data_IF_121334073936
#
_entry.id   IF_121334073936
#
_cell.length_a   1.000
_cell.length_b   1.000
_cell.length_c   1.000
_cell.angle_alpha   90.00
_cell.angle_beta   90.00
_cell.angle_gamma   90.00
#
_symmetry.space_group_name_H-M   'P 1'
#
loop_
_entity.id
_entity.type
_entity.pdbx_description
1 polymer ?
#
# COMPACT_ATOMS: atom_id res chain seq x y z
N UNK A 1 40.06 49.32 -10.34
CA UNK A 1 40.05 47.58 -10.20
C UNK A 1 39.91 47.00 -9.28
N UNK A 2 39.52 47.01 -7.98
CA UNK A 2 38.05 45.72 -8.05
C UNK A 2 37.54 46.30 -6.99
N UNK A 3 36.27 46.50 -6.35
CA UNK A 3 34.42 46.59 -5.71
C UNK A 3 34.57 45.07 -5.90
N UNK A 4 35.08 44.25 -5.00
CA UNK A 4 34.07 43.42 -4.80
C UNK A 4 33.06 43.11 -3.95
N UNK A 5 31.94 43.16 -4.32
CA UNK A 5 30.23 42.92 -3.89
C UNK A 5 30.84 41.89 -2.85
N UNK A 6 30.86 42.14 -2.00
CA UNK A 6 30.20 41.19 -0.93
C UNK A 6 28.37 40.48 -0.74
N UNK A 7 27.79 41.23 -1.51
CA UNK A 7 26.46 40.35 -1.33
C UNK A 7 26.22 39.31 -2.30
N UNK A 8 27.25 39.04 -2.61
CA UNK A 8 26.61 37.64 -3.70
C UNK A 8 26.36 36.24 -3.05
N UNK A 9 26.90 36.34 -2.29
CA UNK A 9 26.80 34.65 -1.27
C UNK A 9 25.95 34.77 -0.69
N UNK A 10 25.34 35.72 0.04
CA UNK A 10 24.24 35.64 0.89
C UNK A 10 22.97 35.62 0.17
N UNK A 11 22.85 35.91 -1.31
CA UNK A 11 21.57 35.75 -2.00
C UNK A 11 21.64 34.60 -2.55
N UNK A 12 22.92 34.20 -2.96
CA UNK A 12 22.70 32.72 -3.05
C UNK A 12 22.05 31.92 -2.33
N UNK A 13 22.80 31.67 -0.65
CA UNK A 13 21.68 30.76 0.38
C UNK A 13 21.04 31.28 0.64
N UNK A 14 20.22 32.62 0.17
CA UNK A 14 18.48 32.80 0.19
C UNK A 14 17.79 32.29 -0.53
N UNK A 15 18.59 31.87 -2.01
CA UNK A 15 17.74 31.44 -2.79
C UNK A 15 17.83 29.52 -2.87
N UNK A 16 18.97 28.84 -2.25
CA UNK A 16 19.24 27.60 -1.88
C UNK A 16 17.93 27.28 -1.03
N UNK A 17 17.90 28.13 0.13
CA UNK A 17 17.15 27.49 1.35
C UNK A 17 15.79 27.41 1.08
N UNK A 18 14.86 28.38 0.33
CA UNK A 18 13.83 27.75 0.36
C UNK A 18 13.45 26.42 -0.81
N UNK A 19 14.43 26.83 -1.90
CA UNK A 19 14.26 25.14 -2.55
C UNK A 19 14.50 23.96 -1.78
N UNK A 20 15.53 23.67 -1.33
CA UNK A 20 15.45 22.96 -0.04
C UNK A 20 14.62 22.91 0.24
N UNK A 21 13.76 23.57 1.43
CA UNK A 21 12.54 23.58 2.14
C UNK A 21 11.47 23.17 1.13
N UNK A 22 11.43 23.81 -0.28
CA UNK A 22 10.34 23.42 -1.03
C UNK A 22 10.47 21.84 -1.48
N UNK A 23 11.39 21.59 -1.65
CA UNK A 23 12.21 20.01 -1.81
C UNK A 23 11.98 18.98 -0.60
N UNK A 24 12.67 19.42 0.41
CA UNK A 24 12.07 18.89 1.65
C UNK A 24 10.46 18.72 2.68
N UNK A 25 9.50 19.66 2.01
CA UNK A 25 8.49 19.83 2.41
C UNK A 25 7.34 19.06 1.19
N UNK A 26 7.71 18.66 -0.46
CA UNK A 26 7.44 17.85 -0.93
C UNK A 26 8.01 16.93 -0.59
N UNK A 27 8.69 15.93 -0.01
CA UNK A 27 8.84 14.72 0.49
C UNK A 27 7.77 14.38 1.71
N UNK A 28 7.73 15.19 2.47
CA UNK A 28 6.23 15.50 3.45
C UNK A 28 5.27 15.16 3.18
N UNK A 29 4.57 15.13 1.73
CA UNK A 29 3.52 14.55 1.74
C UNK A 29 3.15 12.86 1.74
N UNK A 30 3.43 12.95 3.06
CA UNK A 30 2.86 10.91 3.04
C UNK A 30 1.89 10.78 2.42
N UNK A 31 2.07 10.16 1.26
CA UNK A 31 0.95 9.62 0.51
C UNK A 31 0.06 8.62 1.26
N UNK A 32 -1.18 9.27 0.87
CA UNK A 32 -2.43 8.39 1.79
C UNK A 32 -2.66 6.87 1.83
N UNK A 33 -2.53 6.76 0.47
CA UNK A 33 -1.99 4.94 0.56
C UNK A 33 -0.91 4.30 1.50
N UNK A 34 0.19 5.23 1.70
CA UNK A 34 1.32 4.70 2.73
C UNK A 34 0.80 4.71 4.44
N UNK A 35 -0.43 5.77 4.29
CA UNK A 35 -1.15 5.73 6.08
C UNK A 35 -2.07 4.19 5.61
N UNK A 36 -2.62 4.12 4.51
CA UNK A 36 -3.17 3.00 4.70
C UNK A 36 -2.66 1.53 4.98
N UNK A 37 -1.45 1.17 4.25
CA UNK A 37 -0.36 0.35 4.12
C UNK A 37 -0.33 -0.14 5.70
N UNK A 38 0.21 1.31 6.53
CA UNK A 38 0.49 1.24 8.00
C UNK A 38 -0.74 1.03 8.58
N UNK A 39 -1.94 1.61 8.59
CA UNK A 39 -2.98 0.66 9.37
C UNK A 39 -3.53 -0.42 9.39
N UNK A 40 -3.36 -0.99 7.87
CA UNK A 40 -3.33 -2.38 7.65
C UNK A 40 -1.91 -3.59 7.95
N UNK A 41 -1.23 -3.04 8.34
CA UNK A 41 0.22 -3.45 8.70
C UNK A 41 -0.11 -3.79 10.21
N UNK A 42 -0.77 -2.80 10.97
CA UNK A 42 -0.70 -3.03 12.11
C UNK A 42 -2.00 -4.51 12.83
N UNK A 43 -2.84 -5.05 11.66
CA UNK A 43 -3.57 -6.15 11.59
C UNK A 43 -2.71 -7.35 11.60
N UNK A 44 -3.36 -8.31 12.56
CA UNK A 44 -2.39 -9.61 12.90
C UNK A 44 -2.50 -10.29 11.39
N UNK A 45 -1.63 -10.66 10.32
CA UNK A 45 -1.67 -10.74 8.84
C UNK A 45 -0.86 -12.36 8.94
N UNK A 46 -0.66 -13.24 8.22
CA UNK A 46 -0.33 -14.38 7.70
C UNK A 46 1.54 -13.56 6.82
N UNK A 47 2.37 -14.33 7.16
CA UNK A 47 3.68 -13.87 6.40
C UNK A 47 3.17 -14.23 5.61
N UNK A 48 2.47 -15.15 4.31
CA UNK A 48 1.92 -14.77 2.63
C UNK A 48 1.20 -13.40 2.23
N UNK A 49 0.23 -13.25 3.69
CA UNK A 49 -0.74 -12.16 3.21
C UNK A 49 0.21 -10.48 3.41
N UNK A 50 1.37 -10.65 4.27
CA UNK A 50 2.42 -9.43 4.37
C UNK A 50 3.43 -9.38 3.27
N UNK A 51 3.42 -10.38 2.57
CA UNK A 51 4.83 -10.35 1.39
C UNK A 51 3.40 -10.32 0.22
N UNK A 52 2.17 -10.33 0.15
CA UNK A 52 1.11 -9.73 -0.55
C UNK A 52 1.21 -8.24 -0.79
N UNK A 53 0.95 -7.96 0.29
CA UNK A 53 1.18 -6.39 0.97
C UNK A 53 1.85 -5.78 0.19
N UNK A 54 3.28 -6.07 0.44
CA UNK A 54 4.52 -5.28 0.55
C UNK A 54 4.98 -5.38 -1.06
N UNK A 55 4.52 -6.46 -1.71
CA UNK A 55 4.85 -6.38 -3.53
C UNK A 55 3.25 -5.35 -3.92
N UNK A 56 1.95 -5.43 -3.29
CA UNK A 56 1.61 -4.41 -4.01
C UNK A 56 2.19 -2.61 -3.78
N UNK A 57 2.73 -2.99 -2.57
CA UNK A 57 3.62 -1.75 -2.02
C UNK A 57 4.50 -1.14 -2.79
N UNK A 58 4.80 -2.12 -3.40
CA UNK A 58 6.23 -2.04 -4.31
C UNK A 58 5.77 -1.60 -5.77
N UNK A 59 5.00 -2.22 -6.06
CA UNK A 59 4.10 -1.94 -7.89
C UNK A 59 3.77 -0.11 -6.83
N UNK A 60 2.68 0.03 -6.85
CA UNK A 60 2.19 1.15 -6.48
C UNK A 60 3.23 2.78 -6.57
N UNK A 61 4.41 2.07 -5.60
CA UNK A 61 5.09 3.03 -5.82
C UNK A 61 6.59 3.04 -6.93
N UNK A 62 6.24 2.36 -7.70
CA UNK A 62 6.98 1.81 -9.00
C UNK A 62 6.54 2.52 -9.96
N UNK A 63 4.67 2.17 -10.05
CA UNK A 63 3.86 3.75 -11.01
C UNK A 63 4.11 4.53 -10.46
N UNK A 64 3.96 4.66 -9.76
CA UNK A 64 4.13 6.51 -9.10
C UNK A 64 5.06 7.16 -9.78
N UNK A 65 6.51 6.77 -9.66
CA UNK A 65 7.49 6.58 -9.97
C UNK A 65 7.52 7.30 -11.32
N UNK A 66 6.83 6.28 -12.55
CA UNK A 66 7.05 6.17 -13.97
C UNK A 66 5.84 6.95 -14.18
N UNK A 67 5.13 7.30 -14.00
CA UNK A 67 3.71 7.95 -14.25
C UNK A 67 4.01 9.40 -13.53
N UNK A 68 4.10 10.69 -14.97
CA UNK A 68 4.74 12.30 -14.93
C UNK A 68 3.14 12.87 -14.97
N UNK A 69 2.18 11.96 -14.65
CA UNK A 69 0.40 12.21 -14.32
C UNK A 69 0.34 12.20 -12.98
N UNK A 70 0.16 13.58 -12.53
CA UNK A 70 -0.18 13.69 -11.05
C UNK A 70 -1.67 14.13 -10.86
N UNK A 71 -2.45 13.10 -10.99
CA UNK A 71 -3.69 13.47 -11.31
C UNK A 71 -4.75 12.59 -9.77
N UNK A 72 -5.86 13.33 -9.17
CA UNK A 72 -6.19 12.88 -7.93
C UNK A 72 -7.15 11.58 -8.53
N UNK A 73 -7.32 11.43 -9.90
CA UNK A 73 -7.78 10.25 -10.25
C UNK A 73 -6.92 9.07 -10.15
N UNK A 74 -5.72 8.89 -10.64
CA UNK A 74 -4.86 7.69 -10.51
C UNK A 74 -4.64 7.62 -9.12
N UNK A 75 -4.88 8.55 -8.16
CA UNK A 75 -4.55 8.31 -6.43
C UNK A 75 -5.95 7.85 -6.14
N UNK A 76 -6.70 8.26 -6.57
CA UNK A 76 -7.94 6.99 -6.24
C UNK A 76 -7.75 6.12 -6.26
N UNK A 77 -7.80 5.74 -8.01
CA UNK A 77 -7.19 4.21 -8.25
C UNK A 77 -6.55 3.32 -7.67
N UNK A 78 -5.15 3.90 -7.26
CA UNK A 78 -4.22 3.43 -6.29
C UNK A 78 -4.95 2.92 -4.56
N UNK A 79 -5.32 3.58 -4.42
CA UNK A 79 -6.35 3.92 -2.89
C UNK A 79 -7.56 2.69 -3.53
N UNK A 80 -7.98 2.38 -3.99
CA UNK A 80 -9.17 1.60 -4.26
C UNK A 80 -8.45 -0.39 -4.91
N UNK A 81 -7.25 -0.27 -5.50
CA UNK A 81 -6.55 -1.55 -5.52
C UNK A 81 -6.07 -1.86 -4.02
N UNK A 82 -5.20 -0.92 -3.12
CA UNK A 82 -5.09 -1.38 -1.89
C UNK A 82 -5.94 -1.71 -0.98
N UNK A 83 -7.37 -0.96 -0.93
CA UNK A 83 -8.41 -1.46 -0.68
C UNK A 83 -9.25 -2.51 -0.93
N UNK A 84 -9.03 -3.10 -2.03
CA UNK A 84 -9.51 -4.57 -2.53
C UNK A 84 -9.12 -5.55 -2.14
N UNK A 85 -7.58 -5.43 -2.13
CA UNK A 85 -6.57 -6.55 -1.67
C UNK A 85 -6.63 -6.48 -0.06
N UNK A 86 -6.52 -5.16 0.48
CA UNK A 86 -7.08 -5.37 2.24
C UNK A 86 -8.00 -6.32 2.35
N UNK A 87 -9.36 -5.93 1.94
CA UNK A 87 -10.66 -6.72 1.90
C UNK A 87 -10.49 -7.70 1.89
N UNK A 88 -9.46 -8.68 0.95
CA UNK A 88 -9.56 -9.66 1.00
C UNK A 88 -8.61 -10.45 2.20
N UNK A 89 -7.90 -9.65 2.70
CA UNK A 89 -6.88 -10.30 3.80
C UNK A 89 -7.85 -10.29 5.10
N UNK A 90 -8.48 -8.98 5.68
CA UNK A 90 -9.02 -8.64 6.10
C UNK A 90 -10.54 -9.24 6.90
N UNK A 91 -10.88 -9.45 7.80
CA UNK A 91 -12.83 -9.72 8.27
C UNK A 91 -12.96 -7.88 8.30
N UNK A 92 -14.38 -8.30 8.01
CA UNK A 92 -15.33 -7.33 8.43
C UNK A 92 -14.80 -6.03 9.30
N UNK A 93 -14.33 -6.50 10.82
CA UNK A 93 -14.21 -5.64 11.48
C UNK A 93 -12.61 -5.25 11.79
N UNK A 94 -11.88 -5.95 11.14
CA UNK A 94 -10.41 -5.25 10.98
C UNK A 94 -10.32 -4.66 9.54
N UNK A 95 -11.05 -4.93 9.11
CA UNK A 95 -11.46 -3.68 7.96
C UNK A 95 -11.65 -2.35 8.16
N UNK A 96 -12.80 -2.40 9.05
CA UNK A 96 -13.16 -0.96 9.47
C UNK A 96 -12.59 -0.76 10.17
N UNK A 97 -11.95 -1.05 11.22
CA UNK A 97 -11.04 -0.62 12.32
C UNK A 97 -9.69 -0.18 11.34
N UNK A 98 -9.10 -1.03 10.27
CA UNK A 98 -8.01 -0.60 9.83
C UNK A 98 -8.48 0.78 8.49
N UNK A 99 -9.73 1.12 8.25
CA UNK A 99 -9.85 1.98 6.73
C UNK A 99 -10.75 2.82 7.60
N UNK A 100 -11.77 2.63 8.34
CA UNK A 100 -12.34 3.28 9.14
C UNK A 100 -13.76 3.67 8.40
N UNK A 101 -13.79 2.50 7.03
CA UNK A 101 -15.13 2.16 6.33
C UNK A 101 -15.50 0.67 6.26
N UNK A 102 -17.05 0.62 5.87
CA UNK A 102 -17.38 -0.66 5.48
C UNK A 102 -16.94 -1.28 4.39
N UNK A 103 -16.69 -2.42 4.17
CA UNK A 103 -17.02 -3.24 3.23
C UNK A 103 -18.04 -3.17 1.88
N UNK A 104 -17.19 -2.51 0.73
CA UNK A 104 -18.17 -2.73 -0.22
C UNK A 104 -18.67 -3.77 -0.75
N UNK A 105 -19.72 -4.02 -1.46
CA UNK A 105 -20.04 -5.66 -2.23
C UNK A 105 -19.05 -6.57 -2.75
N UNK A 106 -18.18 -5.19 -3.73
CA UNK A 106 -16.62 -6.09 -4.43
C UNK A 106 -15.94 -6.11 -3.23
N UNK A 107 -15.81 -5.89 -2.13
CA UNK A 107 -14.64 -6.29 -1.26
C UNK A 107 -15.13 -7.12 -0.33
N UNK A 108 -16.90 -7.17 -0.25
CA UNK A 108 -16.98 -8.50 0.51
C UNK A 108 -16.92 -9.94 -0.42
N UNK A 109 -17.31 -9.53 -1.84
CA UNK A 109 -17.10 -10.40 -2.76
C UNK A 109 -15.66 -11.07 -2.81
N UNK A 110 -14.59 -10.49 -2.82
CA UNK A 110 -12.89 -10.46 -2.90
C UNK A 110 -12.86 -11.33 -1.40
N UNK A 111 -13.54 -10.92 -0.29
CA UNK A 111 -13.03 -11.74 0.82
C UNK A 111 -13.72 -13.45 1.05
N UNK A 112 -14.92 -13.10 0.62
CA UNK A 112 -15.78 -14.79 0.44
C UNK A 112 -15.38 -15.77 -0.30
N UNK A 113 -14.62 -14.89 -1.73
CA UNK A 113 -13.88 -15.85 -2.68
C UNK A 113 -12.46 -16.32 -2.24
N UNK A 114 -12.06 -16.09 -1.38
CA UNK A 114 -10.33 -15.96 -0.12
C UNK A 114 -11.02 -17.00 0.20
N UNK A 115 -11.74 -17.17 1.84
CA UNK A 115 -12.06 -17.62 2.12
C UNK A 115 -12.58 -19.46 1.38
N UNK A 116 -13.35 -19.35 0.24
CA UNK A 116 -13.41 -20.47 -0.66
C UNK A 116 -12.17 -21.27 -0.90
N UNK A 117 -11.54 -20.53 -1.33
CA UNK A 117 -9.82 -20.84 -1.80
C UNK A 117 -9.45 -21.65 -0.97
N UNK A 118 -8.98 -21.00 0.44
CA UNK A 118 -8.55 -21.81 1.92
C UNK A 118 -9.89 -22.72 1.79
N UNK A 119 -10.75 -23.06 2.09
CA UNK A 119 -11.23 -24.05 2.34
C UNK A 119 -10.90 -25.05 1.34
N UNK A 120 -11.30 -24.76 0.26
CA UNK A 120 -10.88 -25.78 -1.44
C UNK A 120 -9.13 -26.26 -0.88
N UNK A 121 -8.87 -25.40 -0.40
CA UNK A 121 -7.40 -25.87 -0.10
C UNK A 121 -6.45 -26.98 0.79
N UNK A 122 -7.56 -26.91 2.23
CA UNK A 122 -8.04 -27.63 3.02
C UNK A 122 -8.56 -28.88 2.56
N UNK A 123 -9.84 -28.80 1.83
CA UNK A 123 -10.57 -30.19 1.61
C UNK A 123 -9.12 -31.04 0.24
N UNK A 124 -8.60 -30.39 -0.19
CA UNK A 124 -8.04 -31.45 -0.71
C UNK A 124 -6.37 -31.79 -0.12
N UNK A 125 -6.18 -30.97 0.66
CA UNK A 125 -4.67 -31.61 1.64
C UNK A 125 -5.51 -33.10 2.83
N UNK A 126 -6.67 -32.40 2.77
CA UNK A 126 -7.28 -33.84 3.96
C UNK A 126 -7.45 -34.88 2.72
N UNK A 127 -8.01 -34.86 1.50
CA UNK A 127 -8.38 -35.78 1.19
C UNK A 127 -6.88 -36.56 0.54
N UNK A 128 -5.76 -35.81 0.59
CA UNK A 128 -4.54 -36.63 0.14
C UNK A 128 -3.95 -37.27 0.88
N UNK A 129 -4.66 -36.89 2.34
CA UNK A 129 -4.16 -37.80 3.60
C UNK A 129 -4.92 -39.05 3.60
N UNK A 130 -6.16 -38.55 3.28
CA UNK A 130 -7.09 -40.38 3.50
C UNK A 130 -6.64 -40.76 2.64
N UNK A 131 -6.41 -40.53 1.25
CA UNK A 131 -5.58 -41.58 0.32
C UNK A 131 -4.55 -42.51 0.34
N UNK A 132 -3.83 -41.47 1.38
CA UNK A 132 -2.80 -42.18 1.86
C UNK A 132 -2.40 -42.90 3.00
N UNK A 133 -3.55 -43.08 3.56
CA UNK A 133 -4.05 -43.87 4.72
C UNK A 133 -4.61 -45.25 4.52
N UNK A 134 -5.15 -44.93 3.22
CA UNK A 134 -5.90 -45.80 2.40
C UNK A 134 -5.40 -47.16 1.48
N UNK A 135 -3.84 -46.93 1.52
CA UNK A 135 -2.65 -48.09 0.69
C UNK A 135 -2.45 -48.36 1.67
N UNK A 136 -2.67 -50.19 1.36
CA UNK A 136 -1.96 -51.22 1.77
C UNK A 136 -0.85 -51.07 2.02
#
# INVERSE_FOLDING_TARGET
MVRASRVAPCLFLAAVIPTLIAAGLDARNISYVDELFQSIERQPLDAQEWIALRALRNRIRHEAARSSMSGSEQQQSQIDEVLLCAAGLLDERQFLEATGSKKTARQQLRYELKQLRIEILRLEHFTRHLQRQGTP
#
